data_IF_641772408065
#
_entry.id   IF_641772408065
#
_cell.length_a   1.000
_cell.length_b   1.000
_cell.length_c   1.000
_cell.angle_alpha   90.00
_cell.angle_beta   90.00
_cell.angle_gamma   90.00
#
_symmetry.space_group_name_H-M   'P 1'
#
loop_
_entity.id
_entity.type
_entity.pdbx_description
1 polymer ?
#
# COMPACT_ATOMS: atom_id res chain seq x y z
N UNK A 1 11.10 -7.77 -0.10
CA UNK A 1 11.44 -7.07 1.36
C UNK A 1 11.90 -5.57 1.40
N UNK A 2 13.27 -5.80 0.83
CA UNK A 2 13.54 -4.51 0.13
C UNK A 2 13.34 -2.89 0.43
N UNK A 3 12.19 -3.07 -1.06
CA UNK A 3 11.19 -2.04 -1.24
C UNK A 3 10.89 -1.99 -0.50
N UNK A 4 9.69 -2.38 0.14
CA UNK A 4 8.39 -2.10 0.88
C UNK A 4 8.49 -2.14 2.36
N UNK A 5 10.14 -2.17 2.80
CA UNK A 5 10.10 -1.64 4.09
C UNK A 5 10.77 -0.18 3.74
N UNK A 6 11.26 0.00 2.78
CA UNK A 6 11.99 1.47 2.46
C UNK A 6 10.90 2.28 2.30
N UNK A 7 9.20 1.93 1.40
CA UNK A 7 8.73 2.71 0.78
C UNK A 7 7.51 3.35 2.53
N UNK A 8 8.20 2.21 3.38
CA UNK A 8 7.08 2.36 4.45
C UNK A 8 7.31 3.12 5.26
N UNK A 9 8.74 2.88 5.62
CA UNK A 9 9.89 3.60 6.87
C UNK A 9 9.61 5.33 6.21
N UNK A 10 9.66 5.66 4.42
CA UNK A 10 10.05 6.66 4.30
C UNK A 10 8.44 7.64 3.98
N UNK A 11 7.38 6.76 4.22
CA UNK A 11 6.41 7.34 4.06
C UNK A 11 5.71 8.03 5.66
N UNK A 12 6.59 6.96 7.12
CA UNK A 12 6.36 7.42 8.40
C UNK A 12 7.24 8.58 8.70
N UNK A 13 8.55 8.84 7.90
CA UNK A 13 9.23 10.11 8.03
C UNK A 13 8.77 11.14 6.90
N UNK A 14 8.25 11.06 6.49
CA UNK A 14 7.71 12.11 5.86
C UNK A 14 6.20 12.67 6.19
N UNK A 15 5.22 11.82 6.66
CA UNK A 15 4.14 12.50 7.02
C UNK A 15 4.60 12.97 8.52
N UNK A 16 5.60 12.90 9.33
CA UNK A 16 5.98 13.40 10.54
C UNK A 16 6.30 14.87 10.08
N UNK A 17 7.40 15.01 9.30
CA UNK A 17 8.20 16.16 8.83
C UNK A 17 7.26 17.08 8.40
N UNK A 18 6.30 16.71 7.47
CA UNK A 18 5.27 17.83 6.73
C UNK A 18 4.32 17.57 7.39
N UNK A 19 3.39 17.15 8.61
CA UNK A 19 2.66 17.38 10.02
C UNK A 19 3.13 18.23 10.60
N UNK A 20 4.47 18.28 10.71
CA UNK A 20 4.88 18.67 12.34
C UNK A 20 4.76 18.20 13.48
N UNK A 21 4.46 16.83 13.46
CA UNK A 21 4.01 16.16 14.36
C UNK A 21 5.10 14.64 15.08
N UNK A 22 4.41 13.86 15.73
CA UNK A 22 5.11 12.49 15.86
C UNK A 22 4.47 11.59 15.09
N UNK A 23 4.69 10.33 15.10
CA UNK A 23 3.48 9.21 14.40
C UNK A 23 2.32 8.63 15.41
N UNK A 24 1.86 9.13 15.07
CA UNK A 24 0.37 8.75 16.25
C UNK A 24 0.50 6.77 16.10
N UNK A 25 -0.23 6.55 17.38
CA UNK A 25 -0.27 4.93 17.83
C UNK A 25 1.29 4.91 18.57
N UNK A 26 1.91 4.91 18.91
CA UNK A 26 3.04 4.37 19.53
C UNK A 26 3.80 3.49 19.13
N UNK A 27 3.83 2.60 19.54
CA UNK A 27 4.35 1.46 19.46
C UNK A 27 4.05 0.53 18.35
N UNK A 28 2.74 1.19 17.38
CA UNK A 28 2.32 0.87 15.98
C UNK A 28 2.41 0.64 15.05
N UNK A 29 3.88 1.96 14.75
CA UNK A 29 5.22 1.63 13.75
C UNK A 29 5.78 0.84 13.77
N UNK A 30 6.03 0.13 14.72
CA UNK A 30 6.74 -1.13 14.90
C UNK A 30 6.24 -2.45 14.73
N UNK A 31 4.94 -2.44 15.40
CA UNK A 31 3.85 -3.38 14.73
C UNK A 31 3.91 -3.43 13.35
N UNK A 32 3.67 -2.83 12.61
CA UNK A 32 3.31 -2.57 10.95
C UNK A 32 4.97 -3.14 10.48
N UNK A 33 6.04 -2.58 11.09
CA UNK A 33 7.49 -3.27 10.39
C UNK A 33 7.92 -4.58 10.63
N UNK A 34 7.50 -5.36 11.83
CA UNK A 34 7.73 -6.50 11.78
C UNK A 34 6.56 -7.38 11.39
N UNK A 35 5.30 -6.98 11.59
CA UNK A 35 4.24 -7.43 10.53
C UNK A 35 4.49 -7.81 9.51
N UNK A 36 5.09 -6.38 8.79
CA UNK A 36 5.05 -6.15 7.30
C UNK A 36 6.49 -7.68 7.05
N UNK A 37 7.33 -7.44 7.43
CA UNK A 37 8.86 -8.63 7.82
C UNK A 37 7.83 -10.19 8.26
N UNK A 38 6.98 -10.60 9.13
CA UNK A 38 6.53 -11.67 9.18
C UNK A 38 5.45 -12.07 8.20
N UNK A 39 4.65 -11.18 7.44
CA UNK A 39 3.71 -11.32 6.17
C UNK A 39 5.40 -12.05 4.90
N UNK A 40 6.37 -11.03 5.07
CA UNK A 40 7.39 -11.60 3.97
C UNK A 40 7.74 -13.35 4.05
N UNK A 41 8.12 -13.79 5.76
CA UNK A 41 8.76 -14.95 5.91
C UNK A 41 7.60 -15.82 5.50
N UNK A 42 6.54 -15.27 6.12
CA UNK A 42 4.60 -16.71 5.73
C UNK A 42 4.97 -17.14 4.49
N UNK A 43 4.94 -15.59 3.25
CA UNK A 43 4.66 -16.19 2.11
C UNK A 43 5.84 -16.77 1.47
N UNK A 44 7.53 -16.17 1.84
CA UNK A 44 8.62 -17.40 1.34
C UNK A 44 8.35 -18.56 1.66
N UNK A 45 7.58 -18.90 3.05
CA UNK A 45 7.80 -20.25 3.53
C UNK A 45 6.33 -21.06 2.58
N UNK A 46 5.78 -20.23 2.78
CA UNK A 46 4.68 -21.04 1.37
C UNK A 46 5.02 -21.17 0.16
N UNK A 47 5.67 -20.14 -0.31
CA UNK A 47 5.84 -20.94 -1.38
C UNK A 47 6.90 -21.92 -1.49
N UNK A 48 8.10 -22.34 -0.72
CA UNK A 48 8.50 -23.29 -0.26
C UNK A 48 8.32 -24.66 0.13
N UNK A 49 7.23 -24.63 0.51
CA UNK A 49 5.82 -25.55 0.77
C UNK A 49 5.14 -25.80 -0.42
N UNK A 50 5.33 -24.80 -1.26
CA UNK A 50 4.43 -25.31 -2.84
C UNK A 50 2.79 -24.97 -2.16
N UNK A 51 2.56 -24.41 -0.87
CA UNK A 51 1.17 -23.66 -0.68
C UNK A 51 0.85 -22.19 -1.63
N UNK A 52 -0.17 -22.25 -2.31
CA UNK A 52 0.26 -21.39 -2.43
C UNK A 52 -1.15 -21.03 -3.68
N UNK A 53 -2.24 -19.84 -3.90
CA UNK A 53 -3.20 -19.64 -4.69
C UNK A 53 -2.92 -19.91 -6.35
N UNK A 54 -1.51 -19.61 -6.57
CA UNK A 54 -1.47 -19.44 -8.18
C UNK A 54 -1.75 -18.30 -8.42
N UNK A 55 -1.76 -17.43 -7.98
CA UNK A 55 -2.11 -16.05 -8.67
C UNK A 55 -1.41 -14.86 -8.27
N UNK A 56 -1.05 -14.57 -9.78
CA UNK A 56 -0.10 -13.88 -10.25
C UNK A 56 -0.27 -12.06 -9.04
N UNK A 57 1.00 -11.81 -8.58
CA UNK A 57 1.06 -10.95 -7.48
C UNK A 57 0.11 -11.07 -6.21
N UNK A 58 -0.65 -12.00 -6.42
CA UNK A 58 -1.59 -12.58 -5.14
C UNK A 58 -1.35 -14.06 -4.93
N UNK A 59 -0.11 -14.71 -4.93
CA UNK A 59 -0.10 -15.99 -4.45
C UNK A 59 0.04 -16.34 -3.05
N UNK A 60 0.03 -15.67 -2.15
CA UNK A 60 0.17 -16.44 -1.08
C UNK A 60 -1.25 -16.33 -0.66
N UNK A 61 -1.79 -17.72 0.67
CA UNK A 61 -2.67 -18.41 0.90
C UNK A 61 -3.65 -17.15 1.36
N UNK A 62 -4.93 -17.54 2.43
CA UNK A 62 -5.73 -16.96 2.45
C UNK A 62 -5.07 -16.31 4.36
N UNK A 63 -4.78 -17.00 5.25
CA UNK A 63 -4.24 -16.30 6.33
C UNK A 63 -2.91 -16.10 6.39
N UNK A 64 -2.63 -15.61 5.07
CA UNK A 64 -1.00 -14.58 4.99
C UNK A 64 -2.11 -13.10 4.03
N UNK A 65 -2.88 -13.35 3.91
CA UNK A 65 -3.75 -12.19 3.13
C UNK A 65 -4.20 -11.47 3.88
N UNK A 66 -4.44 -12.26 5.18
CA UNK A 66 -4.97 -11.73 6.26
C UNK A 66 -4.45 -11.30 7.27
N UNK A 67 -3.32 -11.28 7.24
CA UNK A 67 -2.14 -11.18 8.01
C UNK A 67 -1.77 -9.99 7.39
N UNK A 68 -1.59 -10.02 6.44
CA UNK A 68 -1.23 -8.55 5.73
C UNK A 68 -2.29 -7.54 5.65
N UNK A 69 -3.60 -7.74 5.32
CA UNK A 69 -4.65 -6.59 5.78
C UNK A 69 -5.14 -6.08 7.15
N UNK A 70 -4.47 -6.64 8.21
CA UNK A 70 -4.48 -6.41 9.58
C UNK A 70 -2.96 -5.67 9.78
N UNK A 71 -1.87 -5.75 9.21
CA UNK A 71 -0.85 -4.81 9.35
C UNK A 71 -1.01 -3.81 8.22
N UNK A 72 -1.85 -4.10 7.69
CA UNK A 72 -1.91 -2.60 6.48
C UNK A 72 -2.98 -1.80 7.18
N UNK A 73 -3.84 -2.40 7.79
CA UNK A 73 -4.82 -1.50 8.45
C UNK A 73 -4.50 -0.48 9.69
N UNK A 74 -3.69 -1.54 10.44
CA UNK A 74 -2.63 -0.94 11.16
C UNK A 74 -2.03 0.42 10.91
N UNK A 75 -1.25 0.47 9.48
CA UNK A 75 -0.49 0.84 8.79
C UNK A 75 -1.39 2.36 8.26
N UNK A 76 -2.09 2.05 7.92
CA UNK A 76 -3.11 3.15 7.54
C UNK A 76 -3.93 4.15 8.43
N UNK A 77 -4.05 3.85 9.55
CA UNK A 77 -4.60 4.07 10.84
C UNK A 77 -3.30 4.84 11.79
N UNK A 78 -2.09 4.38 11.21
CA UNK A 78 -0.66 5.58 12.31
C UNK A 78 -0.51 6.70 11.50
N UNK A 79 -1.02 6.31 9.61
CA UNK A 79 -0.66 7.15 8.90
C UNK A 79 -1.81 8.47 8.90
N UNK A 80 -3.17 7.76 8.89
CA UNK A 80 -4.08 8.70 9.35
C UNK A 80 -4.25 9.71 10.70
N UNK A 81 -4.07 8.80 11.40
CA UNK A 81 -3.85 9.54 13.17
C UNK A 81 -2.97 10.75 12.80
N UNK A 82 -1.85 10.59 12.19
CA UNK A 82 -0.95 11.39 12.32
C UNK A 82 -1.31 12.56 11.65
N UNK A 83 -1.86 12.38 10.16
CA UNK A 83 -2.35 13.31 9.52
C UNK A 83 -4.00 14.39 10.32
N UNK A 84 -4.24 13.85 11.26
CA UNK A 84 -5.01 14.65 11.78
C UNK A 84 -4.74 15.29 13.11
N UNK A 85 -3.49 14.37 13.73
CA UNK A 85 -2.72 15.36 14.53
C UNK A 85 -1.74 16.37 14.23
N UNK A 86 -2.01 16.68 12.69
CA UNK A 86 -0.81 17.59 11.98
C UNK A 86 -1.43 19.02 12.63
N UNK A 87 -0.09 19.84 12.89
CA UNK A 87 0.39 21.34 13.01
C UNK A 87 -0.09 22.19 11.94
N UNK A 88 0.24 21.82 10.84
CA UNK A 88 0.21 22.64 9.70
C UNK A 88 -1.16 22.72 9.26
N UNK A 89 -2.04 23.49 8.36
CA UNK A 89 -2.97 24.01 7.87
C UNK A 89 -3.35 22.89 6.80
N UNK A 90 -2.84 22.87 5.88
CA UNK A 90 -2.40 21.88 4.76
C UNK A 90 -1.88 20.38 4.43
N UNK A 91 -2.55 19.76 3.78
CA UNK A 91 -1.95 18.77 3.64
C UNK A 91 -1.01 18.46 2.37
N UNK A 92 0.52 18.47 2.64
CA UNK A 92 1.24 18.60 1.81
C UNK A 92 1.13 17.25 0.50
N UNK A 93 1.43 17.86 -0.88
CA UNK A 93 1.25 16.79 -1.98
C UNK A 93 1.72 15.68 -1.65
N UNK A 94 2.72 15.30 -1.25
CA UNK A 94 3.60 13.65 -0.78
C UNK A 94 2.60 12.72 -0.09
N UNK A 95 2.05 13.96 1.21
CA UNK A 95 0.82 12.58 1.94
C UNK A 95 -0.26 12.47 1.33
N UNK A 96 -0.77 13.46 0.42
CA UNK A 96 -1.38 12.78 -0.74
C UNK A 96 -1.69 11.55 -1.45
N UNK A 97 -0.57 11.84 -2.19
CA UNK A 97 0.31 10.05 -3.48
C UNK A 97 0.15 9.26 -2.01
N UNK A 98 1.12 9.12 -0.68
CA UNK A 98 0.84 7.88 0.08
C UNK A 98 -0.58 7.58 0.52
N UNK A 99 -1.62 8.51 0.77
CA UNK A 99 -2.91 8.28 1.25
C UNK A 99 -3.20 7.52 0.05
N UNK A 100 -3.63 8.25 -1.34
CA UNK A 100 -3.88 7.68 -2.18
C UNK A 100 -3.58 5.58 -2.27
N UNK A 101 -1.79 5.54 -2.24
CA UNK A 101 -1.31 4.52 -1.99
C UNK A 101 -1.96 3.53 -1.06
N UNK A 102 -1.78 3.87 0.32
CA UNK A 102 -2.36 2.91 1.64
C UNK A 102 -3.74 2.71 1.19
N UNK A 103 -4.83 3.53 1.10
CA UNK A 103 -6.22 2.85 0.56
C UNK A 103 -6.10 2.37 -0.49
N UNK A 104 -5.71 2.82 -1.51
CA UNK A 104 -6.25 1.98 -3.28
C UNK A 104 -5.24 0.36 -2.87
N UNK A 105 -4.19 0.53 -2.07
CA UNK A 105 -3.69 -1.15 -2.18
C UNK A 105 -4.54 -1.63 -0.85
N UNK A 106 -4.78 -1.20 -0.16
CA UNK A 106 -5.87 -1.94 1.38
C UNK A 106 -7.10 -2.77 0.37
N UNK A 107 -7.63 -1.60 -0.27
CA UNK A 107 -9.06 -1.67 -0.90
C UNK A 107 -8.80 -3.09 -2.19
N UNK A 108 -7.84 -2.98 -2.76
CA UNK A 108 -7.60 -3.97 -3.64
C UNK A 108 -7.05 -5.34 -3.63
N UNK A 109 -5.77 -5.37 -2.57
CA UNK A 109 -5.97 -6.81 -1.74
C UNK A 109 -6.89 -7.13 -0.94
N UNK A 110 -7.38 -6.53 -0.43
CA UNK A 110 -8.62 -7.38 0.18
C UNK A 110 -9.47 -7.81 -0.90
N UNK A 111 -10.20 -6.86 -1.62
CA UNK A 111 -10.81 -7.84 -3.00
C UNK A 111 -10.23 -8.44 -3.92
N UNK A 112 -8.97 -8.59 -4.35
CA UNK A 112 -8.32 -9.66 -4.84
C UNK A 112 -7.88 -11.46 -3.90
N UNK A 113 -7.82 -11.19 -2.89
CA UNK A 113 -7.90 -12.22 -1.91
C UNK A 113 -8.73 -12.48 -1.30
N UNK A 114 -10.55 -12.10 -2.12
CA UNK A 114 -11.43 -12.76 -1.71
C UNK A 114 -11.24 -14.05 -1.38
N UNK A 115 -11.06 -15.49 -0.52
CA UNK A 115 -11.05 -16.32 -0.25
C UNK A 115 -11.81 -17.14 0.57
N UNK A 116 -12.48 -18.19 0.47
CA UNK A 116 -12.95 -19.14 1.76
C UNK A 116 -12.35 -20.32 2.05
N UNK A 117 -11.79 -20.51 3.54
CA UNK A 117 -10.60 -21.53 3.75
C UNK A 117 -11.65 -22.77 3.22
N UNK A 118 -11.05 -23.57 2.74
CA UNK A 118 -11.06 -24.87 2.94
C UNK A 118 -11.59 -25.46 4.84
N UNK A 119 -10.64 -25.63 5.68
CA UNK A 119 -11.30 -25.11 6.76
C UNK A 119 -10.17 -24.21 7.65
N UNK A 120 -10.37 -23.93 8.80
CA UNK A 120 -9.26 -23.23 9.49
C UNK A 120 -7.94 -24.32 10.02
N UNK A 121 -7.13 -25.29 9.71
CA UNK A 121 -6.47 -26.06 10.06
C UNK A 121 -5.94 -26.56 8.55
N UNK A 122 -6.36 -25.97 7.18
CA UNK A 122 -5.78 -25.93 5.81
C UNK A 122 -5.13 -24.55 5.51
N UNK A 123 -4.30 -24.60 4.75
CA UNK A 123 -3.74 -23.62 3.85
C UNK A 123 -4.38 -23.62 2.79
N UNK A 124 -5.20 -24.50 2.28
CA UNK A 124 -5.92 -24.18 1.08
C UNK A 124 -7.56 -23.46 1.47
N UNK A 125 -7.65 -22.57 0.10
CA UNK A 125 -8.92 -21.59 0.09
C UNK A 125 -9.38 -21.71 -1.13
N UNK A 126 -10.21 -21.70 -1.67
CA UNK A 126 -10.91 -21.27 -2.93
C UNK A 126 -11.61 -19.82 -2.78
N UNK A 127 -11.29 -19.43 -4.15
CA UNK A 127 -11.38 -17.81 -4.67
C UNK A 127 -12.54 -18.02 -4.73
N UNK A 128 -13.11 -16.57 -4.33
CA UNK A 128 -14.42 -15.95 -4.87
C UNK A 128 -14.98 -15.34 -6.17
N UNK A 129 -13.33 -15.19 -7.04
CA UNK A 129 -13.68 -14.41 -8.49
C UNK A 129 -13.47 -15.57 -9.11
N UNK A 130 -13.90 -16.28 -9.63
CA UNK A 130 -13.01 -17.50 -10.97
C UNK A 130 -13.42 -16.97 -12.45
N UNK A 131 -12.25 -17.27 -12.74
CA UNK A 131 -11.91 -17.63 -14.52
C UNK A 131 -11.66 -16.22 -14.61
N UNK A 132 -12.58 -15.59 -15.94
CA UNK A 132 -12.59 -14.31 -16.29
C UNK A 132 -12.67 -13.16 -15.19
N UNK A 133 -13.70 -13.69 -14.80
CA UNK A 133 -14.13 -12.34 -13.45
C UNK A 133 -12.38 -12.22 -12.69
N UNK A 134 -12.11 -13.86 -11.97
CA UNK A 134 -10.89 -13.60 -11.76
C UNK A 134 -9.43 -12.93 -12.14
N UNK A 135 -9.54 -13.34 -13.58
CA UNK A 135 -8.65 -12.17 -14.08
C UNK A 135 -8.25 -10.84 -14.20
N UNK A 136 -9.79 -10.25 -14.05
CA UNK A 136 -10.35 -8.94 -14.26
C UNK A 136 -9.74 -8.47 -12.89
N UNK A 137 -10.04 -8.85 -11.60
CA UNK A 137 -10.12 -8.64 -10.45
C UNK A 137 -8.01 -8.74 -10.36
N UNK A 138 -7.81 -10.01 -10.67
CA UNK A 138 -6.35 -9.80 -10.57
C UNK A 138 -5.62 -9.14 -11.00
N UNK A 139 -5.56 -8.57 -12.18
CA UNK A 139 -5.09 -7.17 -13.14
C UNK A 139 -5.52 -6.27 -12.69
N UNK A 140 -6.44 -5.88 -12.14
CA UNK A 140 -6.91 -4.49 -11.79
C UNK A 140 -6.24 -4.35 -9.96
N UNK A 141 -5.80 -5.20 -9.48
CA UNK A 141 -5.49 -5.55 -8.45
C UNK A 141 -3.44 -5.33 -8.55
N UNK A 142 -2.97 -6.32 -9.87
CA UNK A 142 -2.00 -6.59 -10.55
C UNK A 142 -1.37 -5.25 -10.63
N UNK A 143 -2.10 -4.45 -11.95
CA UNK A 143 -1.30 -3.18 -12.35
C UNK A 143 -1.42 -2.14 -11.25
N UNK A 144 -2.15 -1.79 -10.28
CA UNK A 144 -2.46 -0.88 -9.11
C UNK A 144 -1.44 -1.83 -8.05
N UNK A 145 -1.35 -2.56 -7.82
CA UNK A 145 0.51 -3.05 -7.02
C UNK A 145 1.58 -2.24 -7.51
N UNK A 146 1.42 -2.31 -8.91
CA UNK A 146 2.87 -1.14 -9.90
C UNK A 146 2.64 0.16 -9.27
N UNK A 147 1.35 0.16 -9.85
CA UNK A 147 0.89 1.81 -10.51
C UNK A 147 0.39 2.73 -8.53
N UNK A 148 0.17 2.19 -7.82
CA UNK A 148 -0.08 2.89 -6.39
C UNK A 148 1.33 2.28 -5.80
N UNK A 149 1.71 1.50 -5.58
CA UNK A 149 2.64 0.33 -4.05
C UNK A 149 4.13 1.24 -4.76
N UNK A 150 4.32 1.71 -6.39
CA UNK A 150 5.52 1.53 -6.63
C UNK A 150 5.42 3.04 -7.21
N UNK A 151 4.67 3.83 -8.58
CA UNK A 151 4.29 4.79 -8.71
C UNK A 151 4.02 5.88 -8.20
N UNK A 152 3.06 5.87 -6.94
CA UNK A 152 2.66 6.63 -6.60
C UNK A 152 3.26 6.89 -4.94
N UNK A 153 3.45 5.62 -4.51
CA UNK A 153 5.20 5.92 -3.61
C UNK A 153 5.74 6.46 -3.50
N UNK A 154 6.60 6.10 -4.90
CA UNK A 154 7.99 7.15 -5.45
C UNK A 154 7.76 8.61 -5.44
N UNK A 155 6.58 8.82 -6.34
CA UNK A 155 5.66 10.46 -6.24
C UNK A 155 5.89 11.41 -5.04
N UNK A 156 5.11 10.50 -3.62
CA UNK A 156 5.37 11.10 -2.72
C UNK A 156 6.76 11.28 -2.69
N UNK A 157 7.66 10.40 -2.32
CA UNK A 157 9.10 10.37 -2.13
C UNK A 157 9.56 11.45 -2.95
N UNK A 158 9.70 11.38 -4.16
CA UNK A 158 9.55 12.70 -5.26
C UNK A 158 9.10 14.08 -4.83
N UNK A 159 7.96 14.06 -4.27
CA UNK A 159 7.53 15.48 -4.05
C UNK A 159 8.13 16.48 -3.05
N UNK A 160 8.44 15.30 -1.96
CA UNK A 160 9.19 15.59 -0.67
C UNK A 160 11.44 15.83 -0.81
N UNK A 161 11.47 15.14 -1.18
CA UNK A 161 13.10 15.11 -1.39
C UNK A 161 13.51 15.62 -2.74
N UNK A 162 12.86 15.59 -3.88
CA UNK A 162 13.54 16.90 -4.58
C UNK A 162 13.41 18.01 -4.17
N UNK A 163 12.41 18.91 -4.11
CA UNK A 163 12.32 20.42 -3.46
C UNK A 163 13.34 20.42 -1.86
N UNK A 164 12.96 19.61 -1.20
CA UNK A 164 14.18 19.69 -0.18
C UNK A 164 15.82 19.58 -0.62
N UNK A 165 15.99 18.91 -1.66
CA UNK A 165 17.57 18.73 -2.25
C UNK A 165 17.77 20.00 -3.09
N UNK A 166 16.57 20.24 -4.14
CA UNK A 166 17.42 21.61 -4.49
C UNK A 166 17.14 22.85 -3.75
N UNK A 167 16.58 23.04 -2.15
CA UNK A 167 16.20 24.58 -1.44
C UNK A 167 15.67 24.65 -1.85
N UNK A 168 14.65 24.71 -2.65
CA UNK A 168 13.27 25.40 -3.64
C UNK A 168 12.18 24.60 -3.39
N UNK A 169 10.83 25.65 -3.43
CA UNK A 169 10.01 24.72 -3.18
C UNK A 169 9.07 24.37 -4.75
N UNK A 170 7.90 23.29 -4.44
CA UNK A 170 7.75 22.55 -6.02
C UNK A 170 7.03 23.90 -6.59
N UNK A 171 7.63 24.12 -7.93
CA UNK A 171 7.80 25.06 -8.95
C UNK A 171 6.06 25.64 -9.09
N UNK A 172 5.43 25.16 -9.18
CA UNK A 172 3.54 25.35 -8.55
C UNK A 172 2.69 24.07 -8.11
N UNK A 173 2.43 24.83 -6.98
CA UNK A 173 1.72 23.76 -5.99
C UNK A 173 0.50 23.64 -6.71
N UNK A 174 -0.44 24.43 -7.17
CA UNK A 174 -1.45 24.29 -8.17
C UNK A 174 -1.26 23.13 -8.98
N UNK A 175 -0.27 23.05 -9.95
CA UNK A 175 0.38 22.03 -11.09
C UNK A 175 -0.03 20.51 -10.63
N UNK A 176 0.78 20.49 -8.81
CA UNK A 176 0.82 19.19 -8.32
C UNK A 176 -0.52 18.74 -8.09
N UNK A 177 -1.42 19.27 -7.76
CA UNK A 177 -2.54 18.63 -7.42
C UNK A 177 -3.42 18.33 -8.48
N UNK A 178 -3.22 19.11 -9.97
CA UNK A 178 -3.68 18.75 -11.23
C UNK A 178 -3.28 17.24 -11.38
N UNK A 179 -1.79 17.25 -10.86
CA UNK A 179 -1.25 16.30 -11.53
C UNK A 179 -1.30 14.57 -10.54
N UNK A 180 -1.83 14.89 -9.36
CA UNK A 180 -2.26 14.00 -8.36
C UNK A 180 -3.32 13.21 -8.57
N UNK A 181 -4.44 14.09 -9.05
CA UNK A 181 -5.63 14.22 -9.54
C UNK A 181 -5.86 13.64 -10.87
N UNK A 182 -5.35 13.82 -11.85
CA UNK A 182 -5.44 13.51 -13.09
C UNK A 182 -4.71 12.16 -12.84
N UNK A 183 -3.48 11.70 -12.53
CA UNK A 183 -2.64 10.25 -12.41
C UNK A 183 -3.52 9.66 -11.59
N UNK A 184 -4.10 9.82 -10.29
CA UNK A 184 -4.75 8.99 -9.44
C UNK A 184 -6.34 8.59 -10.09
N UNK A 185 -6.78 9.26 -10.97
CA UNK A 185 -8.03 9.14 -11.56
C UNK A 185 -8.05 8.36 -12.58
N UNK A 186 -7.04 8.46 -13.45
CA UNK A 186 -7.06 8.06 -14.91
C UNK A 186 -6.28 6.32 -14.45
N UNK A 187 -5.55 6.48 -13.66
CA UNK A 187 -4.73 5.54 -13.03
C UNK A 187 -4.86 4.23 -12.61
N UNK A 188 -5.94 4.42 -11.83
CA UNK A 188 -6.52 3.20 -10.89
C UNK A 188 -7.14 2.31 -11.66
N UNK A 189 -8.02 2.88 -13.42
CA UNK A 189 -9.00 2.34 -13.85
C UNK A 189 -7.96 1.35 -14.89
N UNK A 190 -6.90 1.64 -15.03
CA UNK A 190 -6.27 0.75 -16.17
C UNK A 190 -5.98 -0.69 -15.79
N UNK A 191 -6.00 -0.87 -14.69
CA UNK A 191 -5.71 -2.67 -14.87
C UNK A 191 -6.02 -3.50 -15.36
N UNK A 192 -8.04 -3.67 -15.51
CA UNK A 192 -8.41 -4.49 -16.86
C UNK A 192 -7.74 -5.00 -17.90
N UNK A 193 -6.98 -4.16 -18.38
CA UNK A 193 -6.49 -3.66 -19.95
C UNK A 193 -5.50 -4.44 -20.10
N UNK A 194 -5.02 -5.88 -18.82
CA UNK A 194 -4.02 -6.88 -19.33
C UNK A 194 -4.94 -7.95 -19.62
#
# INVERSE_FOLDING_TARGET
>A
AFGGNALIATSFYIVQRTCATRLWGGNSAWFVFWGYNLFIVLAATGYLLGSTQSKEYAEPEWYVDLWLTIVWVVYLAVFLGTLVKRKEPHIYVANWFYLSFIVTIAMLHIINNLAIPTSLWSSQSVILFPGVQGALVQWWYGHNAVGFFLTAGFLGMMYYFVPKQAGRPVYSYRLSIVHFWALIFTYMWAGPHH
#
